data_IF_904508085392
#
_entry.id   IF_904508085392
#
_cell.length_a   1.000
_cell.length_b   1.000
_cell.length_c   1.000
_cell.angle_alpha   90.00
_cell.angle_beta   90.00
_cell.angle_gamma   90.00
#
_symmetry.space_group_name_H-M   'P 1'
#
loop_
_entity.id
_entity.type
_entity.pdbx_description
1 polymer ?
#
# COMPACT_ATOMS: atom_id res chain seq x y z
N UNK A 1 -27.23 2.84 2.54
CA UNK A 1 -26.52 3.76 1.83
C UNK A 1 -24.66 3.62 2.71
N UNK A 2 -24.39 2.91 1.45
CA UNK A 2 -22.54 2.56 1.37
C UNK A 2 -22.06 4.38 1.98
N UNK A 3 -21.42 4.22 2.64
CA UNK A 3 -20.73 5.31 3.21
C UNK A 3 -19.66 5.61 2.43
N UNK A 4 -19.81 6.29 1.09
CA UNK A 4 -18.45 6.95 0.37
C UNK A 4 -17.22 7.49 1.68
N UNK A 5 -16.85 6.89 2.06
CA UNK A 5 -15.43 7.38 2.18
C UNK A 5 -15.02 8.46 1.57
N UNK A 6 -15.02 9.74 1.61
CA UNK A 6 -14.41 10.74 1.03
C UNK A 6 -13.07 10.67 1.15
N UNK A 7 -11.75 9.12 1.02
CA UNK A 7 -10.48 9.65 0.63
C UNK A 7 -10.23 10.87 0.51
N UNK A 8 -9.73 11.78 1.01
CA UNK A 8 -9.11 12.93 0.84
C UNK A 8 -7.67 12.24 0.79
N UNK A 9 -7.10 12.84 -0.59
CA UNK A 9 -5.75 12.10 -0.98
C UNK A 9 -4.98 13.01 0.02
N UNK A 10 -3.40 12.31 0.80
CA UNK A 10 -2.65 12.64 0.87
C UNK A 10 -1.98 13.47 0.44
N UNK A 11 -1.22 14.85 1.45
CA UNK A 11 -0.59 16.10 0.79
C UNK A 11 1.20 15.05 1.06
N UNK A 12 1.59 15.01 -0.19
CA UNK A 12 3.31 14.41 0.30
C UNK A 12 3.94 14.99 0.08
N UNK A 13 4.09 16.34 0.03
CA UNK A 13 5.30 17.48 0.69
C UNK A 13 4.88 17.76 2.23
N UNK A 14 3.92 17.75 2.91
CA UNK A 14 3.73 17.63 4.27
C UNK A 14 3.85 16.51 5.13
N UNK A 15 4.03 14.78 4.07
CA UNK A 15 4.19 13.65 4.41
C UNK A 15 5.28 13.90 5.33
N UNK A 16 6.05 13.53 6.47
CA UNK A 16 7.46 12.87 6.76
C UNK A 16 7.31 11.20 6.57
N UNK A 17 8.64 10.82 5.81
CA UNK A 17 8.98 9.56 5.46
C UNK A 17 10.23 9.17 5.90
N UNK A 18 10.63 7.82 6.05
CA UNK A 18 10.03 6.77 6.40
C UNK A 18 8.88 6.61 7.21
N UNK A 19 8.05 6.30 7.40
CA UNK A 19 7.29 5.53 8.67
C UNK A 19 6.93 4.06 8.98
N UNK A 20 6.33 3.96 10.14
CA UNK A 20 6.05 2.78 10.02
C UNK A 20 4.75 1.98 9.97
N UNK A 21 5.29 0.31 9.87
CA UNK A 21 3.91 0.05 8.93
C UNK A 21 2.50 0.38 9.44
N UNK A 22 2.38 0.74 10.78
CA UNK A 22 1.20 0.73 10.90
C UNK A 22 0.34 2.29 10.30
N UNK A 23 1.21 3.51 10.33
CA UNK A 23 1.09 4.26 9.94
C UNK A 23 0.74 3.80 8.61
N UNK A 24 1.79 2.98 7.94
CA UNK A 24 1.36 2.75 6.25
C UNK A 24 0.59 2.21 5.87
N UNK A 25 -0.07 1.66 6.51
CA UNK A 25 -1.52 0.39 6.29
C UNK A 25 -2.60 1.98 6.79
N UNK A 26 -2.44 3.10 7.70
CA UNK A 26 -3.44 3.61 7.70
C UNK A 26 -3.59 4.56 6.38
N UNK A 27 -2.52 4.77 5.84
CA UNK A 27 -2.70 5.81 4.90
C UNK A 27 -3.02 5.11 3.71
N UNK A 28 -2.70 3.78 3.50
CA UNK A 28 -3.47 2.82 2.46
C UNK A 28 -4.81 2.86 2.57
N UNK A 29 -5.43 2.55 3.74
CA UNK A 29 -6.82 2.49 4.08
C UNK A 29 -8.02 3.39 3.87
N UNK A 30 -7.34 5.00 4.56
CA UNK A 30 -7.51 6.33 4.41
C UNK A 30 -7.78 6.79 3.31
N UNK A 31 -6.42 6.70 2.80
CA UNK A 31 -6.08 7.78 1.69
C UNK A 31 -5.96 7.03 0.10
N UNK A 32 -5.81 5.66 0.33
CA UNK A 32 -5.94 4.70 -0.80
C UNK A 32 -4.95 4.59 -1.05
N UNK A 33 -3.32 5.14 -0.60
CA UNK A 33 -2.11 5.58 -0.98
C UNK A 33 -1.69 3.95 -1.68
N UNK A 34 -0.66 3.94 -2.22
CA UNK A 34 0.20 2.94 -2.85
C UNK A 34 1.36 2.91 -1.63
N UNK A 35 2.03 1.60 -0.85
CA UNK A 35 2.83 2.32 0.09
C UNK A 35 4.21 0.86 -0.42
N UNK A 36 5.46 1.53 -0.55
CA UNK A 36 6.74 1.19 -0.50
C UNK A 36 7.51 0.88 0.79
N UNK A 37 7.93 -0.42 0.88
CA UNK A 37 8.76 -1.01 1.40
C UNK A 37 10.12 -1.28 0.96
N UNK A 38 11.26 -0.05 1.37
CA UNK A 38 12.40 0.02 0.94
C UNK A 38 13.56 -0.35 1.86
N UNK A 39 13.97 -0.82 1.62
CA UNK A 39 15.55 -1.33 2.73
C UNK A 39 16.82 -2.68 1.67
N UNK A 40 17.88 -2.55 2.54
CA UNK A 40 18.51 -3.36 1.61
C UNK A 40 18.72 -4.34 1.14
N UNK A 41 17.74 -5.36 1.57
CA UNK A 41 16.88 -6.66 1.16
C UNK A 41 15.54 -6.60 -0.07
N UNK A 42 14.76 -5.60 1.08
CA UNK A 42 13.31 -5.74 0.17
C UNK A 42 13.42 -4.59 -0.70
N UNK A 43 12.61 -4.57 -1.89
CA UNK A 43 11.98 -3.28 -2.79
C UNK A 43 10.49 -3.62 -3.47
N UNK A 44 9.38 -2.97 -2.80
CA UNK A 44 8.21 -3.82 -3.02
C UNK A 44 7.42 -2.33 -2.82
N UNK A 45 6.33 -2.41 -3.70
CA UNK A 45 5.23 -1.34 -3.10
C UNK A 45 3.62 -2.52 -2.73
N UNK A 46 3.05 -1.98 -2.18
CA UNK A 46 1.58 -2.78 -1.64
C UNK A 46 0.84 -2.12 -2.40
N UNK A 47 -0.57 -1.94 -2.42
CA UNK A 47 -2.10 -1.29 -2.50
C UNK A 47 -3.07 -2.31 -1.80
N UNK A 48 -4.14 -1.89 -1.40
CA UNK A 48 -5.32 -2.49 -0.86
C UNK A 48 -6.27 -2.93 -2.02
N UNK A 49 -6.84 -3.74 -2.32
CA UNK A 49 -7.67 -4.27 -3.16
C UNK A 49 -8.76 -4.64 -2.49
N UNK A 50 -10.24 -3.74 -2.35
CA UNK A 50 -11.12 -4.35 -2.47
C UNK A 50 -12.37 -5.39 -2.65
N UNK A 51 -12.77 -6.06 -3.02
CA UNK A 51 -13.33 -7.17 -3.93
C UNK A 51 -14.88 -7.15 -2.97
N UNK A 52 -16.22 -6.37 -3.49
CA UNK A 52 -17.41 -7.13 -3.40
C UNK A 52 -17.80 -7.97 -3.78
N UNK A 53 -17.73 -8.68 -3.65
CA UNK A 53 -18.37 -10.12 -3.62
C UNK A 53 -19.53 -11.44 -3.29
N UNK A 54 -20.10 -12.51 -3.92
CA UNK A 54 -21.16 -13.34 -2.91
C UNK A 54 -20.21 -13.87 -2.07
N UNK A 55 -20.95 -14.11 -0.64
CA UNK A 55 -20.25 -14.75 0.01
C UNK A 55 -21.62 -15.51 0.98
N UNK A 56 -21.22 -16.36 1.73
CA UNK A 56 -22.20 -16.70 2.95
C UNK A 56 -22.18 -16.68 4.39
N UNK A 57 -22.97 -15.44 5.08
CA UNK A 57 -22.61 -15.01 6.31
C UNK A 57 -23.62 -15.87 7.18
N UNK A 58 -23.57 -16.02 8.31
CA UNK A 58 -25.23 -16.94 9.21
C UNK A 58 -25.55 -17.33 8.31
N UNK A 59 -25.17 -18.21 7.12
CA UNK A 59 -26.13 -19.32 6.22
C UNK A 59 -26.71 -18.74 5.29
N UNK A 60 -26.70 -16.91 4.94
CA UNK A 60 -27.44 -16.98 4.20
C UNK A 60 -26.62 -15.89 3.15
N UNK A 61 -26.81 -15.80 1.82
CA UNK A 61 -25.84 -15.31 0.94
C UNK A 61 -26.17 -13.91 0.72
N UNK A 62 -25.28 -13.42 0.90
CA UNK A 62 -25.01 -11.83 1.17
C UNK A 62 -23.66 -11.50 0.20
N UNK A 63 -24.02 -9.98 0.12
CA UNK A 63 -22.44 -9.44 -0.65
C UNK A 63 -21.72 -8.97 1.04
N UNK A 64 -20.31 -9.40 0.54
CA UNK A 64 -19.24 -9.48 1.32
C UNK A 64 -18.32 -8.29 0.82
N UNK A 65 -17.59 -7.91 1.79
CA UNK A 65 -16.59 -6.86 1.18
C UNK A 65 -14.85 -7.99 1.52
N UNK A 66 -14.26 -8.26 0.80
CA UNK A 66 -12.90 -9.10 0.66
C UNK A 66 -11.84 -8.15 0.72
N UNK A 67 -10.77 -7.76 1.22
CA UNK A 67 -10.15 -7.00 1.35
C UNK A 67 -8.81 -8.07 1.24
N UNK A 68 -7.79 -7.51 0.05
CA UNK A 68 -6.44 -8.10 0.34
C UNK A 68 -5.30 -7.03 -0.44
N UNK A 69 -4.34 -6.88 0.07
CA UNK A 69 -3.12 -6.85 0.29
C UNK A 69 -2.00 -7.28 -0.69
N UNK A 70 -1.77 -6.75 -1.66
CA UNK A 70 -1.15 -7.35 -2.89
C UNK A 70 0.54 -6.55 -2.64
N UNK A 71 1.66 -7.38 -2.69
CA UNK A 71 2.84 -6.60 -2.88
C UNK A 71 3.59 -7.64 -4.03
N UNK A 72 4.36 -6.31 -4.81
CA UNK A 72 4.30 -6.19 -5.67
C UNK A 72 6.34 -5.99 -6.16
N UNK A 73 6.93 -6.24 -6.27
CA UNK A 73 8.59 -5.54 -6.94
C UNK A 73 8.52 -5.11 -8.17
N UNK A 74 9.69 -4.52 -8.22
CA UNK A 74 9.94 -3.60 -9.69
C UNK A 74 10.13 -4.61 -10.94
N UNK A 75 9.92 -5.78 -10.97
CA UNK A 75 9.74 -6.72 -11.95
C UNK A 75 8.36 -6.54 -12.41
N UNK A 76 7.24 -5.97 -11.74
CA UNK A 76 5.93 -6.65 -11.91
C UNK A 76 4.99 -8.13 -11.02
N UNK A 77 6.63 -8.54 -10.47
CA UNK A 77 6.55 -9.83 -9.76
C UNK A 77 5.56 -10.22 -8.42
N UNK A 78 4.81 -10.64 -7.93
CA UNK A 78 4.42 -10.76 -6.45
C UNK A 78 5.36 -10.56 -5.74
N UNK A 79 5.58 -10.44 -4.61
CA UNK A 79 6.65 -10.66 -3.30
C UNK A 79 6.04 -11.81 -2.35
N UNK A 80 6.91 -13.06 -3.18
CA UNK A 80 6.28 -14.52 -2.29
C UNK A 80 6.55 -14.55 -0.59
N UNK A 81 7.94 -13.92 -0.48
CA UNK A 81 8.14 -13.85 1.15
C UNK A 81 7.80 -12.71 1.30
N UNK A 82 7.72 -12.12 2.97
CA UNK A 82 7.78 -11.38 3.46
C UNK A 82 8.67 -11.48 4.89
N UNK A 83 9.63 -11.13 5.36
CA UNK A 83 10.46 -11.46 6.72
C UNK A 83 9.88 -10.41 7.39
N UNK A 84 8.50 -11.01 8.64
CA UNK A 84 7.80 -10.05 9.61
C UNK A 84 8.55 -9.16 10.25
N UNK A 85 10.03 -9.73 10.71
CA UNK A 85 11.02 -8.64 11.50
C UNK A 85 11.39 -7.39 10.72
N UNK A 86 11.49 -7.35 9.57
CA UNK A 86 11.81 -5.97 8.24
C UNK A 86 10.41 -5.12 8.77
N UNK A 87 9.11 -6.10 8.60
CA UNK A 87 8.18 -5.15 8.98
C UNK A 87 8.27 -3.99 10.08
N UNK A 88 9.16 -3.99 11.04
CA UNK A 88 8.73 -3.54 12.24
C UNK A 88 10.06 -2.13 12.35
N UNK A 89 10.72 -2.06 11.14
CA UNK A 89 11.38 -1.10 11.06
C UNK A 89 10.78 0.64 10.44
N UNK A 90 11.26 1.53 10.09
CA UNK A 90 10.60 2.56 9.81
C UNK A 90 11.07 2.27 7.87
N UNK A 91 10.81 1.63 7.34
CA UNK A 91 11.28 1.79 5.95
C UNK A 91 10.15 1.76 4.84
N UNK A 92 8.91 2.15 5.37
CA UNK A 92 8.22 2.40 4.58
C UNK A 92 7.86 4.29 3.83
N UNK A 93 7.10 3.89 2.88
CA UNK A 93 7.01 5.33 1.97
C UNK A 93 5.77 5.43 1.29
N UNK A 94 5.40 6.45 0.47
CA UNK A 94 4.33 6.58 -0.15
C UNK A 94 4.93 6.26 -1.33
N UNK A 95 5.02 5.33 -2.31
CA UNK A 95 5.12 4.80 -4.11
C UNK A 95 4.75 6.16 -4.80
N UNK A 96 5.71 6.52 -5.47
CA UNK A 96 5.59 7.58 -6.30
C UNK A 96 5.67 6.87 -7.65
N UNK A 97 5.07 7.96 -8.10
CA UNK A 97 4.50 7.21 -9.63
C UNK A 97 5.16 8.53 -11.14
N UNK A 98 5.60 7.92 -12.21
CA UNK A 98 5.78 8.98 -13.18
C UNK A 98 4.43 9.04 -14.29
N UNK A 99 4.89 9.84 -15.04
CA UNK A 99 3.33 10.89 -15.75
C UNK A 99 2.77 9.59 -16.69
N UNK A 100 3.60 8.47 -16.68
CA UNK A 100 2.87 7.12 -17.27
C UNK A 100 2.12 6.12 -16.37
N UNK A 101 2.13 6.38 -15.31
CA UNK A 101 1.65 5.42 -14.00
C UNK A 101 2.70 4.50 -13.96
N UNK A 102 3.71 4.18 -14.39
CA UNK A 102 4.50 3.53 -13.76
C UNK A 102 5.28 4.12 -12.50
N UNK A 103 5.58 2.73 -11.47
CA UNK A 103 5.78 3.10 -10.44
C UNK A 103 7.50 3.52 -10.38
N UNK A 104 7.42 4.77 -9.55
CA UNK A 104 9.54 5.07 -9.12
C UNK A 104 10.08 4.07 -8.43
N UNK A 105 10.93 3.40 -8.78
CA UNK A 105 11.95 3.00 -8.03
C UNK A 105 12.99 4.01 -7.30
N UNK A 106 13.59 4.95 -7.88
CA UNK A 106 14.67 6.09 -7.47
C UNK A 106 14.49 5.84 -5.74
N UNK A 107 15.58 5.92 -5.58
CA UNK A 107 15.62 5.64 -3.83
C UNK A 107 15.30 6.54 -3.19
N UNK A 108 14.22 6.92 -2.53
CA UNK A 108 13.69 7.76 -1.75
C UNK A 108 14.05 8.32 -0.26
N UNK A 109 15.75 8.13 -0.38
CA UNK A 109 16.47 8.76 0.48
C UNK A 109 17.15 10.25 -0.33
N UNK A 110 17.42 9.45 -1.75
CA UNK A 110 17.92 10.49 -2.19
C UNK A 110 17.31 12.16 -2.43
N UNK A 111 18.08 12.91 -2.57
CA UNK A 111 17.54 14.38 -2.92
C UNK A 111 17.04 14.33 -4.67
N UNK A 112 16.04 14.23 -4.53
CA UNK A 112 15.51 14.85 -5.86
C UNK A 112 15.94 15.96 -6.25
N UNK A 113 16.52 15.26 -7.74
CA UNK A 113 17.34 16.34 -8.83
C UNK A 113 15.97 17.68 -9.45
#
# INVERSE_FOLDING_TARGET
MTQTTNNTLLNLEETTQPFDLATALQYMKDNGEFIRCKNATNDFYMYRDVQRRPGIVNGRRQFVEVETVWAFNQWGGTTTTINVADLFNEEFYIMQFDENGNPDWTDPTLPKE
#
